data_IF_899852539942
#
_entry.id   IF_899852539942
#
_cell.length_a   1.000
_cell.length_b   1.000
_cell.length_c   1.000
_cell.angle_alpha   90.00
_cell.angle_beta   90.00
_cell.angle_gamma   90.00
#
_symmetry.space_group_name_H-M   'P 1'
#
loop_
_entity.id
_entity.type
_entity.pdbx_description
1 polymer ?
#
# COMPACT_ATOMS: atom_id res chain seq x y z
N UNK A 1 23.19 -2.23 1.96
CA UNK A 1 22.49 -0.82 2.45
C UNK A 1 23.01 -0.77 3.86
N UNK A 2 23.40 0.20 4.57
CA UNK A 2 23.81 0.21 6.38
C UNK A 2 22.47 0.16 7.04
N UNK A 3 22.49 0.02 8.07
CA UNK A 3 21.13 -0.07 8.71
C UNK A 3 20.12 1.00 9.13
N UNK A 4 20.89 2.31 8.56
CA UNK A 4 20.11 3.59 8.56
C UNK A 4 20.03 3.90 7.36
N UNK A 5 20.07 3.36 6.10
CA UNK A 5 20.06 3.37 5.07
C UNK A 5 18.94 2.60 4.37
N UNK A 6 18.33 1.74 5.06
CA UNK A 6 17.15 0.86 5.49
C UNK A 6 16.32 1.46 6.45
N UNK A 7 16.78 2.44 7.13
CA UNK A 7 15.51 2.64 7.88
C UNK A 7 14.53 3.32 7.44
N UNK A 8 15.52 4.66 6.47
CA UNK A 8 15.54 5.61 6.03
C UNK A 8 14.13 5.63 4.81
N UNK A 9 14.77 4.20 3.89
CA UNK A 9 14.25 3.40 2.81
C UNK A 9 12.57 2.95 2.81
N UNK A 10 12.57 2.56 4.39
CA UNK A 10 11.84 1.89 4.98
C UNK A 10 10.34 3.52 5.45
N UNK A 11 10.67 4.01 6.14
CA UNK A 11 10.43 5.25 6.32
C UNK A 11 9.31 6.33 5.18
N UNK A 12 10.52 6.18 3.73
CA UNK A 12 9.94 6.62 2.88
C UNK A 12 8.93 5.72 2.25
N UNK A 13 8.57 4.20 2.31
CA UNK A 13 7.81 3.63 1.90
C UNK A 13 6.39 3.60 3.01
N UNK A 14 6.74 3.89 4.15
CA UNK A 14 5.44 3.84 5.14
C UNK A 14 4.48 5.19 4.52
N UNK A 15 5.18 6.63 4.42
CA UNK A 15 5.02 7.62 4.01
C UNK A 15 4.07 7.51 2.56
N UNK A 16 4.63 6.66 1.86
CA UNK A 16 3.54 6.34 0.86
C UNK A 16 2.71 6.04 0.55
N UNK A 17 2.36 5.00 1.78
CA UNK A 17 1.25 4.07 2.03
C UNK A 17 0.31 4.66 2.98
N UNK A 18 0.62 5.46 3.70
CA UNK A 18 -0.14 6.85 4.66
C UNK A 18 -0.72 7.73 3.79
N UNK A 19 -0.26 7.91 2.68
CA UNK A 19 -0.52 9.34 2.11
C UNK A 19 -2.09 8.00 0.97
N UNK A 20 -1.24 6.88 0.49
CA UNK A 20 -2.34 6.01 -0.74
C UNK A 20 -4.01 5.97 0.96
N UNK A 21 -3.97 6.02 1.67
CA UNK A 21 -4.90 5.86 2.97
C UNK A 21 -5.79 6.97 2.76
N UNK A 22 -4.90 8.11 3.11
CA UNK A 22 -5.63 9.40 2.97
C UNK A 22 -6.08 9.89 1.73
N UNK A 23 -5.96 9.67 0.43
CA UNK A 23 -6.48 9.43 -0.86
C UNK A 23 -7.42 8.70 -1.04
N UNK A 24 -7.45 7.38 -1.11
CA UNK A 24 -8.77 6.29 -0.99
C UNK A 24 -9.92 6.60 -0.08
N UNK A 25 -9.83 7.28 1.22
CA UNK A 25 -10.38 7.71 2.30
C UNK A 25 -11.49 8.91 1.35
N UNK A 26 -10.76 9.99 1.31
CA UNK A 26 -10.95 11.20 0.71
C UNK A 26 -11.60 11.08 -0.52
N UNK A 27 -11.27 9.77 -1.50
CA UNK A 27 -12.20 9.73 -2.68
C UNK A 27 -13.75 8.74 -2.00
N UNK A 28 -13.50 8.08 -0.92
CA UNK A 28 -14.61 7.74 -0.78
C UNK A 28 -15.68 8.53 -0.35
N UNK A 29 -15.65 9.77 0.82
CA UNK A 29 -16.43 10.98 0.84
C UNK A 29 -16.45 11.67 -0.09
N UNK A 30 -16.28 11.75 -1.79
CA UNK A 30 -16.25 12.25 -2.59
C UNK A 30 -15.41 13.17 -3.05
N UNK A 31 -14.05 13.56 -2.36
CA UNK A 31 -12.95 14.51 -2.73
C UNK A 31 -12.61 14.11 -4.18
N UNK A 32 -12.18 14.60 -5.26
CA UNK A 32 -11.94 14.26 -5.98
C UNK A 32 -10.13 14.14 -6.65
N UNK A 33 -9.65 12.90 -6.01
CA UNK A 33 -8.41 12.47 -6.35
C UNK A 33 -8.33 11.54 -7.78
N UNK A 34 -6.81 11.63 -7.92
CA UNK A 34 -6.57 10.81 -9.46
C UNK A 34 -6.81 9.29 -9.06
N UNK A 35 -8.05 8.50 -10.23
CA UNK A 35 -8.02 7.54 -9.69
C UNK A 35 -7.45 6.18 -10.02
N UNK A 36 -6.06 6.67 -11.45
CA UNK A 36 -5.20 5.72 -11.51
C UNK A 36 -4.33 5.49 -10.07
N UNK A 37 -3.80 5.86 -9.24
CA UNK A 37 -2.93 5.10 -8.35
C UNK A 37 -3.40 4.88 -7.21
N UNK A 38 -5.22 4.92 -7.42
CA UNK A 38 -5.60 4.34 -6.08
C UNK A 38 -6.36 3.08 -6.75
N UNK A 39 -6.46 3.02 -7.92
CA UNK A 39 -7.19 1.73 -8.51
C UNK A 39 -5.76 0.52 -8.97
N UNK A 40 -4.77 1.41 -9.47
CA UNK A 40 -3.89 0.10 -10.49
C UNK A 40 -2.55 0.30 -9.07
N UNK A 41 -2.10 -0.52 -8.78
CA UNK A 41 -0.76 -0.94 -7.65
C UNK A 41 0.42 -0.24 -8.45
N UNK A 42 0.47 -0.29 -9.83
CA UNK A 42 1.29 -0.27 -10.54
C UNK A 42 1.60 0.86 -10.84
N UNK A 43 0.79 2.22 -10.76
CA UNK A 43 0.70 3.52 -10.94
C UNK A 43 1.29 4.13 -9.11
N UNK A 44 0.41 2.87 -8.32
CA UNK A 44 0.45 3.57 -6.75
C UNK A 44 2.10 3.74 -6.59
N UNK A 45 2.53 4.90 -5.72
CA UNK A 45 3.58 5.40 -5.52
C UNK A 45 4.48 4.01 -4.59
N UNK A 46 3.76 3.71 -3.56
CA UNK A 46 4.53 2.08 -2.59
C UNK A 46 4.77 1.27 -3.88
N UNK A 47 3.76 1.01 -4.57
CA UNK A 47 3.91 -0.30 -5.99
C UNK A 47 5.21 -0.09 -6.44
N UNK A 48 5.82 1.25 -7.31
CA UNK A 48 6.93 1.25 -8.11
C UNK A 48 7.87 0.80 -6.71
N UNK A 49 8.08 1.68 -5.46
CA UNK A 49 8.82 1.50 -4.42
C UNK A 49 9.32 -0.52 -4.15
N UNK A 50 8.23 -1.13 -4.60
CA UNK A 50 7.78 -2.55 -4.03
C UNK A 50 8.33 -2.84 -5.41
N UNK A 51 8.47 -2.69 -6.58
CA UNK A 51 8.60 -3.36 -8.05
C UNK A 51 9.98 -3.10 -7.87
N UNK A 52 10.66 -1.70 -7.45
CA UNK A 52 12.04 -1.67 -7.70
C UNK A 52 12.84 -2.47 -6.49
N UNK A 53 12.43 -2.29 -5.20
CA UNK A 53 12.93 -2.98 -4.19
C UNK A 53 13.14 -4.56 -3.92
N UNK A 54 11.99 -4.94 -4.80
CA UNK A 54 11.77 -6.98 -5.39
C UNK A 54 12.67 -7.07 -5.90
N UNK A 55 13.09 -6.51 -7.29
CA UNK A 55 13.85 -6.50 -8.46
C UNK A 55 15.22 -6.12 -7.66
N UNK A 56 15.68 -5.43 -6.34
CA UNK A 56 17.11 -4.75 -6.58
C UNK A 56 17.28 -5.54 -4.86
N UNK A 57 17.54 -4.29 -4.18
CA UNK A 57 18.53 -4.46 -3.17
C UNK A 57 18.06 -5.23 -2.19
N UNK A 58 16.10 -5.78 -2.39
CA UNK A 58 15.85 -6.53 -1.08
C UNK A 58 15.04 -8.40 -1.73
N UNK A 59 15.62 -8.16 -3.16
CA UNK A 59 15.33 -9.51 -4.28
C UNK A 59 15.63 -10.73 -3.19
N UNK A 60 16.27 -10.98 -2.02
CA UNK A 60 16.91 -12.36 -0.99
C UNK A 60 15.28 -11.97 -0.57
N UNK A 61 14.90 -11.00 -0.22
CA UNK A 61 14.00 -11.20 0.77
C UNK A 61 12.28 -12.03 0.68
N UNK A 62 12.17 -13.10 1.11
CA UNK A 62 11.07 -13.54 0.57
C UNK A 62 9.58 -13.05 0.67
N UNK A 63 9.75 -12.00 2.32
CA UNK A 63 8.63 -11.13 2.28
C UNK A 63 7.73 -9.95 1.43
N UNK A 64 8.90 -9.63 0.85
CA UNK A 64 9.31 -8.85 -0.46
C UNK A 64 7.48 -9.67 -1.55
N UNK A 65 7.78 -10.63 -1.59
CA UNK A 65 6.57 -10.90 -2.69
C UNK A 65 5.69 -11.08 -2.14
N UNK A 66 5.35 -11.23 -0.49
CA UNK A 66 4.03 -11.62 0.52
C UNK A 66 3.40 -10.02 0.64
N UNK A 67 4.27 -8.83 0.46
CA UNK A 67 4.42 -7.56 0.71
C UNK A 67 3.68 -7.32 -0.59
N UNK A 68 4.03 -7.22 -2.21
CA UNK A 68 3.42 -7.08 -3.70
C UNK A 68 2.04 -7.69 -3.24
N UNK A 69 1.90 -9.23 -3.20
CA UNK A 69 0.51 -9.91 -2.86
C UNK A 69 -0.56 -8.83 -2.19
N UNK A 70 -0.21 -8.82 -1.03
CA UNK A 70 -0.98 -8.03 -0.17
C UNK A 70 -1.27 -6.71 -1.04
N UNK A 71 -0.21 -5.52 -1.40
CA UNK A 71 -0.78 -4.76 -1.94
C UNK A 71 -1.23 -4.55 -3.30
N UNK A 72 -1.28 -5.41 -4.11
CA UNK A 72 -1.73 -5.94 -5.20
C UNK A 72 -3.83 -6.08 -4.62
N UNK A 73 -3.65 -6.78 -3.84
CA UNK A 73 -5.21 -7.35 -3.24
C UNK A 73 -5.47 -5.68 -2.64
N UNK A 74 -5.40 -5.74 -1.99
CA UNK A 74 -5.45 -3.62 -0.95
C UNK A 74 -6.45 -3.12 -2.20
N UNK A 75 -5.54 -2.71 -3.89
CA UNK A 75 -6.06 -1.62 -4.81
C UNK A 75 -7.22 -2.24 -5.13
N UNK A 76 -7.55 -3.56 -5.75
CA UNK A 76 -8.26 -4.95 -6.19
C UNK A 76 -9.36 -3.74 -5.16
N UNK A 77 -9.49 -4.41 -4.06
CA UNK A 77 -10.62 -4.53 -2.83
C UNK A 77 -10.95 -2.85 -3.13
N UNK A 78 -9.79 -1.65 -2.79
CA UNK A 78 -10.43 -0.36 -2.52
C UNK A 78 -10.84 -0.08 -4.15
N UNK A 79 -10.43 -0.44 -5.63
CA UNK A 79 -11.08 -0.11 -6.51
C UNK A 79 -12.75 -0.95 -6.58
N UNK A 80 -12.98 -1.91 -6.13
CA UNK A 80 -14.63 -1.87 -5.73
C UNK A 80 -15.24 -1.34 -5.23
N UNK A 81 -14.59 -0.72 -4.40
CA UNK A 81 -15.30 0.66 -3.37
C UNK A 81 -15.58 1.83 -3.80
N UNK A 82 -14.42 1.72 -4.99
CA UNK A 82 -14.27 3.41 -5.93
C UNK A 82 -15.28 3.17 -6.66
N UNK A 83 -16.04 1.78 -7.38
CA UNK A 83 -16.75 1.49 -8.11
C UNK A 83 -18.53 1.94 -8.09
N UNK A 84 -18.36 1.58 -6.34
CA UNK A 84 -19.22 1.73 -5.27
C UNK A 84 -19.93 3.25 -6.09
N UNK A 85 -18.63 3.85 -4.83
CA UNK A 85 -18.72 4.99 -4.70
C UNK A 85 -19.31 6.07 -5.75
N UNK A 86 -18.70 5.80 -7.41
CA UNK A 86 -18.79 5.95 -8.33
C UNK A 86 -20.29 5.97 -9.20
N UNK A 87 -21.04 4.83 -8.99
CA UNK A 87 -22.23 4.21 -9.19
C UNK A 87 -23.80 4.53 -8.14
N UNK A 88 -23.07 5.54 -7.19
CA UNK A 88 -24.05 6.31 -6.11
C UNK A 88 -23.83 4.99 -5.09
N UNK A 89 -23.89 4.05 -5.11
CA UNK A 89 -24.15 3.07 -3.69
C UNK A 89 -23.19 3.43 -2.92
N UNK A 90 -23.52 4.29 -1.69
CA UNK A 90 -22.86 4.89 -0.79
C UNK A 90 -22.91 4.14 0.33
N UNK A 91 -23.62 3.35 0.59
CA UNK A 91 -24.01 2.42 2.35
C UNK A 91 -23.10 0.93 1.45
N UNK A 92 -22.52 0.33 0.49
CA UNK A 92 -21.71 -0.83 0.13
C UNK A 92 -20.69 0.25 0.15
N UNK A 93 -20.34 1.09 -0.28
CA UNK A 93 -18.49 1.83 -0.34
C UNK A 93 -18.26 1.96 0.81
N UNK A 94 -19.17 2.10 1.68
CA UNK A 94 -18.82 2.87 3.23
C UNK A 94 -18.81 1.37 4.21
N UNK A 95 -19.62 0.45 3.57
CA UNK A 95 -19.27 -0.51 4.41
C UNK A 95 -18.17 -1.72 3.89
N UNK A 96 -17.59 -1.38 3.00
CA UNK A 96 -16.41 -1.99 3.01
C UNK A 96 -15.21 -1.53 2.94
N UNK A 97 -15.42 -0.23 3.53
CA UNK A 97 -14.56 0.76 3.92
C UNK A 97 -13.17 -0.04 5.01
N UNK A 98 -14.02 -0.52 6.04
CA UNK A 98 -12.81 -1.28 7.07
C UNK A 98 -12.28 -2.37 6.95
N UNK A 99 -12.61 -3.42 5.96
CA UNK A 99 -11.85 -4.50 5.11
C UNK A 99 -10.82 -3.87 4.54
N UNK A 100 -11.02 -2.92 3.79
CA UNK A 100 -9.52 -2.06 3.08
C UNK A 100 -8.49 -1.38 4.04
N UNK A 101 -9.20 -0.78 5.41
CA UNK A 101 -8.48 -0.25 6.40
C UNK A 101 -7.61 -1.34 6.84
N UNK A 102 -8.14 -2.68 7.42
CA UNK A 102 -7.37 -3.66 7.58
C UNK A 102 -6.65 -4.22 6.79
N UNK A 103 -6.50 -4.12 5.77
CA UNK A 103 -5.75 -4.49 5.03
C UNK A 103 -4.30 -3.68 4.85
N UNK A 104 -4.96 -2.16 4.67
CA UNK A 104 -3.52 -1.47 4.95
C UNK A 104 -3.38 -1.35 6.04
N UNK A 105 -3.67 -1.89 7.43
CA UNK A 105 -2.57 -1.94 8.59
C UNK A 105 -1.75 -3.07 8.10
N UNK A 106 -2.01 -4.06 7.87
CA UNK A 106 -1.31 -5.25 7.56
C UNK A 106 -0.05 -4.92 6.78
N UNK A 107 -0.19 -4.39 5.20
CA UNK A 107 0.90 -3.69 4.97
C UNK A 107 1.88 -3.35 5.93
N UNK A 108 1.46 -1.93 6.57
CA UNK A 108 2.57 -1.32 6.87
C UNK A 108 2.86 -2.66 8.25
N UNK A 109 2.58 -3.65 9.22
CA UNK A 109 3.50 -4.51 9.41
C UNK A 109 4.07 -5.56 8.95
N UNK A 110 3.72 -5.95 7.41
CA UNK A 110 5.24 -6.19 6.65
C UNK A 110 6.15 -5.82 6.45
N UNK A 111 5.88 -4.27 6.40
CA UNK A 111 6.73 -3.51 5.74
C UNK A 111 7.95 -3.59 7.14
N UNK A 112 7.10 -3.07 8.31
CA UNK A 112 8.10 -3.08 9.90
C UNK A 112 8.53 -4.83 9.90
N UNK A 113 8.34 -5.76 9.61
CA UNK A 113 8.71 -7.15 9.77
C UNK A 113 9.97 -7.19 8.94
N UNK A 114 9.71 -6.80 7.90
CA UNK A 114 10.95 -6.59 6.84
C UNK A 114 12.33 -5.83 7.54
N UNK A 115 11.87 -4.58 7.14
CA UNK A 115 12.09 -3.68 8.17
C UNK A 115 13.58 -4.23 8.98
N UNK A 116 13.25 -4.73 9.99
CA UNK A 116 13.50 -5.29 11.03
C UNK A 116 14.64 -6.57 11.09
N UNK A 117 14.19 -7.24 10.06
CA UNK A 117 14.90 -8.38 9.50
C UNK A 117 15.88 -7.69 9.17
N UNK A 118 16.06 -7.16 7.99
CA UNK A 118 17.46 -6.68 7.37
C UNK A 118 17.98 -5.46 8.00
N UNK A 119 17.51 -4.89 8.82
CA UNK A 119 18.27 -4.40 10.30
C UNK A 119 19.40 -4.96 11.07
N UNK A 120 18.66 -6.30 11.08
CA UNK A 120 19.42 -7.53 12.06
C UNK A 120 20.32 -7.85 10.93
N UNK A 121 19.95 -8.04 10.31
CA UNK A 121 21.40 -8.60 9.26
C UNK A 121 22.42 -7.83 8.40
N UNK A 122 22.11 -6.58 8.55
CA UNK A 122 23.18 -5.67 7.78
C UNK A 122 23.76 -5.08 9.16
#
# INVERSE_FOLDING_TARGET
>A
MTPKEIKQDFESAITKHVLFKVKARSFLYGNGYAEGPLRDPDQCALGHWIAERRTGAYMHVPEMAILDAAHRRLHRDAAVLMDHRLAGRLDAAAAGLPAVLVQAEGIAGILRTIERTLRTEA
#
